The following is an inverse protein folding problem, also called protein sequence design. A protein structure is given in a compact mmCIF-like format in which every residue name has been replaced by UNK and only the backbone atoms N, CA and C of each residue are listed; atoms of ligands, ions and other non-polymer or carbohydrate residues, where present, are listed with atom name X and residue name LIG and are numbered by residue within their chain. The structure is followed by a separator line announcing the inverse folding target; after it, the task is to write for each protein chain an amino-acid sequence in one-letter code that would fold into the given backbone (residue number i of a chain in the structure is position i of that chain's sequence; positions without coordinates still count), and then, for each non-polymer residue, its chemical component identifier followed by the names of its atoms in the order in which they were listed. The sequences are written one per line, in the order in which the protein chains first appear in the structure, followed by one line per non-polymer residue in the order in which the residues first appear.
data_IF_809325465564
#
_entry.id   IF_809325465564
#
_cell.length_a   1.000
_cell.length_b   1.000
_cell.length_c   1.000
_cell.angle_alpha   90.00
_cell.angle_beta   90.00
_cell.angle_gamma   90.00
#
_symmetry.space_group_name_H-M   'P 1'
#
loop_
_entity.id
_entity.type
_entity.pdbx_description
1 polymer ?
#
# COMPACT_ATOMS: atom_id res chain seq x y z
N UNK A 1 -15.19 -7.45 -0.95
CA UNK A 1 -14.88 -6.62 -1.90
C UNK A 1 -15.72 -6.78 -2.98
N UNK A 2 -16.68 -7.13 -3.70
CA UNK A 2 -17.42 -6.88 -4.26
C UNK A 2 -18.43 -5.33 -4.35
N UNK A 3 -18.34 -4.99 -2.97
CA UNK A 3 -19.51 -3.64 -2.84
C UNK A 3 -18.36 -2.48 -2.94
N UNK A 4 -16.93 -2.65 -2.80
CA UNK A 4 -16.19 -1.02 -3.65
C UNK A 4 -15.80 -1.41 -5.11
N UNK A 5 -16.44 -2.46 -5.45
CA UNK A 5 -16.45 -2.68 -7.07
C UNK A 5 -14.66 -3.22 -7.08
N UNK A 6 -14.05 -4.04 -6.17
CA UNK A 6 -12.62 -4.35 -6.56
C UNK A 6 -12.63 -6.17 -7.02
N UNK A 7 -12.17 -6.53 -7.76
CA UNK A 7 -11.79 -7.81 -8.51
C UNK A 7 -11.03 -8.29 -7.35
N UNK A 8 -10.79 -8.65 -6.46
CA UNK A 8 -10.02 -9.17 -5.31
C UNK A 8 -10.30 -10.50 -4.88
N UNK A 9 -9.62 -11.56 -4.93
CA UNK A 9 -10.23 -12.93 -4.57
C UNK A 9 -9.01 -13.71 -3.88
N UNK A 10 -9.27 -14.77 -2.52
CA UNK A 10 -8.25 -15.04 -1.64
C UNK A 10 -8.63 -16.51 -2.07
N UNK A 11 -7.81 -17.43 -2.50
CA UNK A 11 -8.78 -18.73 -2.01
C UNK A 11 -7.41 -20.02 -1.58
N UNK A 12 -8.04 -20.57 -1.11
CA UNK A 12 -6.89 -21.52 -0.74
C UNK A 12 -6.45 -22.89 -1.71
N UNK A 13 -5.37 -23.43 -2.38
CA UNK A 13 -5.17 -24.34 -2.94
C UNK A 13 -5.35 -25.57 -2.13
N UNK A 14 -6.24 -26.44 -2.72
CA UNK A 14 -6.81 -27.76 -1.84
C UNK A 14 -5.72 -28.77 -2.35
N UNK A 15 -4.42 -28.80 -3.25
CA UNK A 15 -3.25 -29.86 -3.21
C UNK A 15 -2.29 -28.89 -2.21
N UNK A 16 -1.99 -28.33 -1.85
CA UNK A 16 -0.23 -27.45 -1.12
C UNK A 16 -1.10 -26.90 0.48
N UNK A 17 -2.04 -26.57 0.75
CA UNK A 17 -2.95 -25.74 1.43
C UNK A 17 -2.20 -24.65 1.24
N UNK A 18 -1.72 -24.33 0.72
CA UNK A 18 -1.53 -22.71 0.45
C UNK A 18 -2.18 -21.49 0.01
N UNK A 19 -2.06 -20.33 0.68
CA UNK A 19 -3.26 -19.49 0.07
C UNK A 19 -2.58 -18.56 -1.13
N UNK A 20 -3.67 -18.56 -1.82
CA UNK A 20 -3.55 -17.79 -3.01
C UNK A 20 -4.22 -16.46 -3.35
N UNK A 21 -3.78 -15.75 -3.88
CA UNK A 21 -4.63 -14.42 -4.05
C UNK A 21 -4.48 -13.66 -5.37
N UNK A 22 -5.47 -12.82 -6.02
CA UNK A 22 -5.29 -12.23 -6.99
C UNK A 22 -4.35 -10.67 -7.14
N UNK A 23 -3.62 -10.34 -7.85
CA UNK A 23 -2.94 -8.97 -7.32
C UNK A 23 -3.77 -7.43 -7.77
N UNK A 24 -3.90 -6.71 -6.78
CA UNK A 24 -4.41 -5.85 -6.32
C UNK A 24 -3.53 -4.45 -6.84
N UNK A 25 -4.27 -3.75 -8.13
CA UNK A 25 -3.80 -2.64 -8.97
C UNK A 25 -3.87 -1.60 -7.97
N UNK A 26 -2.66 -0.89 -8.52
CA UNK A 26 -2.66 0.71 -7.77
C UNK A 26 -4.03 1.82 -7.57
N UNK A 27 -5.23 1.41 -8.21
CA UNK A 27 -6.24 2.22 -7.82
C UNK A 27 -7.03 0.99 -6.95
N UNK A 28 -6.92 -0.09 -7.27
CA UNK A 28 -7.47 -0.44 -6.18
C UNK A 28 -7.35 -0.57 -4.82
N UNK A 29 -5.96 -0.68 -4.91
CA UNK A 29 -5.13 -0.30 -3.10
C UNK A 29 -5.44 0.98 -2.37
N UNK A 30 -5.85 2.17 -3.41
CA UNK A 30 -5.89 3.25 -2.85
C UNK A 30 -8.12 3.34 -2.38
N UNK A 31 -8.64 2.42 -3.18
CA UNK A 31 -9.88 2.08 -2.90
C UNK A 31 -10.11 1.14 -1.95
N UNK A 32 -9.16 0.10 -1.89
CA UNK A 32 -9.37 -0.47 0.03
C UNK A 32 -9.27 0.33 0.58
N UNK A 33 -7.88 1.50 0.63
CA UNK A 33 -7.60 2.33 1.50
C UNK A 33 -9.05 3.52 2.41
N UNK A 34 -9.62 3.39 1.46
CA UNK A 34 -10.58 4.57 1.66
C UNK A 34 -12.10 4.30 2.18
N UNK A 35 -12.08 2.81 1.14
CA UNK A 35 -13.77 2.34 1.30
C UNK A 35 -14.07 1.02 2.31
N UNK A 36 -12.98 0.33 2.47
CA UNK A 36 -13.21 -1.61 3.14
C UNK A 36 -13.65 -1.08 4.67
N UNK A 37 -14.61 -1.76 4.52
CA UNK A 37 -15.29 -1.60 5.69
C UNK A 37 -14.39 -2.68 7.37
N UNK A 38 -13.44 -1.97 8.04
CA UNK A 38 -12.71 -3.03 8.56
C UNK A 38 -13.35 -3.73 10.19
N UNK A 39 -14.70 -3.09 9.73
CA UNK A 39 -15.51 -3.89 11.27
C UNK A 39 -16.07 -5.16 10.60
N UNK A 40 -16.25 -5.76 9.46
CA UNK A 40 -16.57 -6.81 8.65
C UNK A 40 -15.83 -8.15 9.57
N UNK A 41 -13.90 -7.43 9.96
CA UNK A 41 -13.06 -8.69 9.98
C UNK A 41 -12.47 -8.11 11.63
N UNK A 42 -12.61 -6.65 12.32
CA UNK A 42 -11.90 -6.64 13.51
C UNK A 42 -13.29 -6.34 14.59
N UNK A 43 -13.07 -6.30 15.30
CA UNK A 43 -14.12 -5.81 16.60
C UNK A 43 -14.27 -4.37 16.96
N UNK A 44 -15.50 -4.05 16.93
CA UNK A 44 -16.09 -2.25 16.82
C UNK A 44 -14.18 -1.14 17.50
N UNK A 45 -13.78 -1.58 18.62
CA UNK A 45 -12.93 -0.87 19.10
C UNK A 45 -11.42 -1.49 18.52
N UNK A 46 -11.12 -2.32 17.93
CA UNK A 46 -10.22 -2.13 17.24
C UNK A 46 -10.25 -1.92 15.56
N UNK A 47 -11.42 -2.20 15.27
CA UNK A 47 -11.55 -1.44 13.59
C UNK A 47 -11.49 0.10 13.85
N UNK A 48 -12.35 0.67 14.51
CA UNK A 48 -11.79 2.12 15.03
C UNK A 48 -10.34 2.54 14.83
N UNK A 49 -9.39 2.19 15.83
CA UNK A 49 -7.67 2.20 16.43
C UNK A 49 -7.09 2.35 14.99
N UNK A 50 -7.47 0.84 13.76
CA UNK A 50 -6.97 0.37 12.60
C UNK A 50 -7.39 1.63 11.39
N UNK A 51 -8.55 2.11 11.53
CA UNK A 51 -9.63 3.16 10.48
C UNK A 51 -8.62 4.47 10.87
N UNK A 52 -8.24 5.22 11.85
CA UNK A 52 -8.15 5.80 11.92
C UNK A 52 -6.24 6.14 11.36
N UNK A 53 -5.41 4.54 11.38
CA UNK A 53 -4.42 4.29 10.79
C UNK A 53 -4.15 4.83 9.51
N UNK A 54 -5.15 4.04 9.20
CA UNK A 54 -5.38 3.94 7.79
C UNK A 54 -6.10 5.49 6.71
N UNK A 55 -7.00 6.17 7.64
CA UNK A 55 -7.18 7.48 7.38
C UNK A 55 -5.68 8.31 7.21
N UNK A 56 -5.18 8.46 8.56
CA UNK A 56 -3.97 9.00 8.34
C UNK A 56 -2.66 8.55 7.18
N UNK A 57 -2.63 7.81 7.11
CA UNK A 57 -2.01 7.21 5.87
C UNK A 57 -2.26 7.78 4.62
N UNK A 58 -3.54 7.59 3.99
CA UNK A 58 -4.04 7.89 3.39
C UNK A 58 -3.66 9.76 3.08
N UNK A 59 -3.94 10.56 4.14
CA UNK A 59 -3.49 12.24 4.18
C UNK A 59 -2.31 12.22 3.85
N UNK A 60 -1.60 11.53 4.36
CA UNK A 60 -0.22 11.86 3.67
C UNK A 60 -0.33 11.35 2.54
N UNK A 61 -0.03 10.38 1.89
CA UNK A 61 -0.66 10.05 0.38
C UNK A 61 -1.41 11.20 -0.45
N UNK A 62 -2.24 11.74 0.06
CA UNK A 62 -2.61 12.72 -0.96
C UNK A 62 -1.64 13.89 -0.59
N UNK A 63 -1.31 14.48 0.34
CA UNK A 63 -0.59 15.34 0.75
C UNK A 63 0.53 15.47 -0.04
N UNK A 64 1.21 14.27 -0.37
CA UNK A 64 2.62 14.14 -1.14
C UNK A 64 2.06 14.23 -2.78
N UNK A 65 1.16 14.42 -3.08
CA UNK A 65 0.74 14.39 -4.58
C UNK A 65 0.54 16.12 -5.12
N UNK A 66 0.24 16.81 -3.61
CA UNK A 66 -0.19 18.05 -3.97
C UNK A 66 0.65 19.00 -3.60
N UNK A 67 1.23 19.98 -4.88
CA UNK A 67 2.45 20.90 -4.58
C UNK A 67 2.36 21.78 -3.84
N UNK A 68 1.06 22.11 -3.36
CA UNK A 68 0.84 23.27 -2.15
C UNK A 68 1.44 22.82 -0.96
N UNK A 69 1.16 21.66 -0.13
CA UNK A 69 1.94 20.78 1.26
C UNK A 69 3.22 21.31 1.03
N UNK A 70 3.54 22.17 2.36
CA UNK A 70 4.76 22.59 2.93
C UNK A 70 5.86 21.16 3.42
N UNK A 71 6.66 21.07 3.04
CA UNK A 71 7.75 19.79 3.37
C UNK A 71 7.98 19.75 4.83
N UNK A 72 7.36 20.69 5.77
CA UNK A 72 7.50 21.14 7.24
C UNK A 72 6.00 20.01 7.81
N UNK A 73 5.15 21.01 7.16
CA UNK A 73 3.83 20.43 7.67
C UNK A 73 3.47 18.86 7.26
N UNK A 74 4.31 18.79 6.33
CA UNK A 74 4.12 16.48 5.51
C UNK A 74 4.84 15.92 6.92
N UNK A 75 6.49 16.41 7.04
CA UNK A 75 7.17 15.85 7.92
C UNK A 75 6.74 15.68 9.13
N UNK A 76 5.81 16.51 10.09
CA UNK A 76 4.95 16.66 11.17
C UNK A 76 3.99 15.67 11.37
N UNK A 77 2.88 15.64 10.46
CA UNK A 77 1.98 14.49 10.01
C UNK A 77 2.72 13.19 9.87
N UNK A 78 3.62 12.81 9.16
CA UNK A 78 4.22 11.59 8.97
C UNK A 78 5.18 10.91 10.31
N UNK A 79 5.53 11.86 11.15
CA UNK A 79 5.99 11.27 12.81
C UNK A 79 4.79 11.32 13.42
N UNK A 80 3.32 11.93 13.17
CA UNK A 80 2.47 11.65 14.15
C UNK A 80 2.08 10.63 13.65
N UNK A 81 2.20 10.20 12.19
CA UNK A 81 1.36 8.75 12.05
C UNK A 81 2.19 7.52 12.34
N UNK A 82 3.60 7.69 12.32
CA UNK A 82 4.75 6.78 12.89
C UNK A 82 4.17 6.63 14.16
N UNK A 83 4.14 7.75 14.74
CA UNK A 83 3.84 7.44 16.38
C UNK A 83 2.58 7.15 16.64
N UNK A 84 1.51 6.78 16.27
CA UNK A 84 -0.08 6.27 15.80
C UNK A 84 0.56 4.79 15.69
N UNK A 85 1.60 4.60 14.55
CA UNK A 85 1.86 2.64 14.18
C UNK A 85 2.40 2.50 14.79
N UNK A 86 2.98 2.53 15.76
CA UNK A 86 3.86 2.39 16.81
C UNK A 86 3.51 2.29 18.25
N UNK A 87 2.11 2.60 18.72
CA UNK A 87 1.36 2.83 19.66
C UNK A 87 1.62 1.71 20.39
N UNK A 88 2.45 2.14 21.55
CA UNK A 88 2.42 0.70 22.66
C UNK A 88 1.08 0.05 22.92
N UNK A 89 1.18 -1.21 23.36
CA UNK A 89 0.17 -1.70 24.33
C UNK A 89 0.03 -1.43 25.40
N UNK A 90 -1.07 -1.52 26.18
CA UNK A 90 -1.85 -0.39 27.56
C UNK A 90 -2.66 -1.13 28.43
N UNK A 91 -2.16 -1.42 29.80
CA UNK A 91 -2.60 -2.71 30.59
C UNK A 91 -1.56 -3.86 30.59
N UNK A 92 -1.97 -4.56 31.49
CA UNK A 92 -1.74 -6.22 31.92
C UNK A 92 -2.31 -7.00 30.59
N UNK A 93 -1.59 -7.93 29.66
CA UNK A 93 -1.74 -9.28 29.07
C UNK A 93 -3.05 -9.98 29.65
N UNK A 94 -4.08 -10.09 28.83
CA UNK A 94 -5.29 -11.07 29.31
C UNK A 94 -5.79 -10.22 30.42
N UNK A 95 -5.84 -9.40 30.48
CA UNK A 95 -6.70 -8.08 31.55
C UNK A 95 -7.93 -7.79 31.28
N UNK A 96 -9.03 -7.18 31.96
CA UNK A 96 -10.51 -6.37 31.11
C UNK A 96 -9.79 -5.08 30.92
N UNK A 97 -8.43 -4.85 31.20
CA UNK A 97 -8.07 -3.06 31.05
C UNK A 97 -7.46 -3.25 30.19
N UNK A 98 -6.83 -4.28 29.24
CA UNK A 98 -5.70 -4.43 27.99
C UNK A 98 -6.01 -4.09 26.82
N UNK A 99 -5.61 -2.90 26.49
CA UNK A 99 -5.51 -2.33 25.00
C UNK A 99 -4.48 -2.74 24.04
N UNK A 100 -4.64 -3.61 23.20
CA UNK A 100 -3.45 -3.75 22.49
C UNK A 100 -3.11 -2.91 21.76
N UNK A 101 -1.84 -2.61 21.49
CA UNK A 101 -1.05 -1.57 20.55
C UNK A 101 -1.22 -1.79 19.14
N UNK A 102 -0.39 -1.33 18.21
CA UNK A 102 -0.64 -0.97 16.88
C UNK A 102 0.78 -2.06 16.43
N UNK A 103 1.54 -1.97 16.13
CA UNK A 103 2.56 -2.28 15.12
C UNK A 103 4.57 -2.10 15.87
N UNK A 104 5.43 -2.71 16.17
CA UNK A 104 6.42 -2.71 16.78
C UNK A 104 7.56 -2.32 15.72
N UNK A 105 8.34 -1.64 16.20
CA UNK A 105 9.54 -1.10 15.48
C UNK A 105 10.17 -1.94 14.46
N UNK A 106 10.37 -3.23 14.75
CA UNK A 106 10.72 -4.02 13.82
C UNK A 106 10.23 -4.25 12.48
N UNK A 107 8.39 -3.68 12.75
CA UNK A 107 7.56 -3.66 11.80
C UNK A 107 7.86 -2.83 10.59
N UNK A 108 9.13 -2.00 10.74
CA UNK A 108 9.61 -0.39 9.93
C UNK A 108 9.53 -1.02 9.08
N UNK A 109 9.08 -0.54 7.52
CA UNK A 109 9.59 -1.26 6.05
C UNK A 109 10.61 -0.03 5.75
N UNK A 110 11.13 -0.54 4.81
CA UNK A 110 12.16 0.44 4.08
C UNK A 110 11.27 1.58 3.62
N UNK A 111 10.13 1.40 3.17
CA UNK A 111 8.95 2.15 2.37
C UNK A 111 8.72 3.16 3.64
N UNK A 112 8.18 2.80 5.19
CA UNK A 112 8.09 3.77 5.86
C UNK A 112 9.16 4.49 6.15
N UNK A 113 10.70 3.97 6.44
CA UNK A 113 11.36 4.30 6.88
C UNK A 113 11.74 6.14 5.81
N UNK A 114 11.75 5.54 4.39
CA UNK A 114 11.89 6.80 3.38
C UNK A 114 10.89 7.84 3.70
N UNK A 115 9.53 7.61 3.77
CA UNK A 115 8.02 7.52 3.59
C UNK A 115 8.55 9.15 5.09
N UNK A 116 8.68 8.62 6.58
CA UNK A 116 8.51 9.83 7.38
C UNK A 116 9.93 10.27 7.26
N UNK A 117 11.18 9.92 7.00
CA UNK A 117 12.42 10.56 7.47
C UNK A 117 12.71 10.87 5.96
N UNK A 118 12.79 11.19 4.70
CA UNK A 118 12.85 11.46 3.55
C UNK A 118 12.23 12.20 2.53
N UNK A 119 10.79 11.89 2.82
CA UNK A 119 10.10 12.41 1.46
C UNK A 119 10.06 13.97 1.92
N UNK A 120 10.16 14.38 3.15
CA UNK A 120 9.90 15.92 3.30
C UNK A 120 11.34 16.22 2.77
N UNK A 121 12.20 16.24 2.84
CA UNK A 121 13.48 16.27 2.65
C UNK A 121 13.61 16.36 0.97
N UNK A 122 13.09 15.66 0.48
CA UNK A 122 12.89 15.08 -1.17
C UNK A 122 11.60 16.47 -2.18
N UNK A 123 10.69 16.60 -0.94
CA UNK A 123 9.53 17.74 -1.00
C UNK A 123 10.46 18.96 -1.09
N UNK A 124 11.11 19.29 -0.30
CA UNK A 124 11.92 20.63 -0.05
C UNK A 124 12.61 20.49 -1.33
N UNK A 125 13.69 20.24 -2.09
CA UNK A 125 14.84 19.87 -2.54
C UNK A 125 14.20 19.78 -4.20
N UNK A 126 13.13 18.90 -4.25
CA UNK A 126 12.13 19.58 -5.52
C UNK A 126 10.86 19.79 -5.96
N UNK A 127 10.68 20.76 -4.84
CA UNK A 127 9.29 21.73 -5.03
C UNK A 127 8.68 22.23 -6.52
N UNK A 128 10.14 22.69 -7.18
CA UNK A 128 9.44 22.88 -8.22
C UNK A 128 9.07 22.06 -9.41
N UNK A 129 9.09 20.63 -9.26
CA UNK A 129 8.96 19.24 -10.31
C UNK A 129 7.92 18.85 -9.51
N UNK A 130 8.10 18.68 -8.21
CA UNK A 130 7.06 17.56 -6.96
C UNK A 130 7.46 16.23 -7.54
N UNK A 131 7.23 15.45 -6.09
CA UNK A 131 7.12 13.91 -6.74
C UNK A 131 6.71 12.98 -7.72
N UNK A 132 5.68 13.08 -8.33
CA UNK A 132 5.47 12.67 -9.75
C UNK A 132 6.37 13.14 -10.38
N UNK A 133 6.87 13.91 -10.87
CA UNK A 133 7.67 13.92 -12.09
C UNK A 133 8.91 12.80 -11.72
N UNK A 134 9.18 12.28 -11.10
CA UNK A 134 10.30 11.26 -9.83
C UNK A 134 9.77 9.90 -9.86
N UNK A 135 7.93 9.51 -10.78
CA UNK A 135 7.69 7.94 -10.56
C UNK A 135 7.96 7.27 -11.48
N UNK A 136 8.49 6.13 -11.24
CA UNK A 136 8.31 5.33 -12.76
C UNK A 136 7.48 4.78 -13.56
N UNK A 137 5.94 5.43 -13.15
CA UNK A 137 4.91 5.33 -13.41
C UNK A 137 5.10 5.25 -15.23
N UNK A 138 5.58 6.54 -16.04
CA UNK A 138 5.91 6.37 -17.10
C UNK A 138 6.67 5.19 -18.30
N UNK A 139 7.44 4.92 -16.87
CA UNK A 139 8.54 3.21 -17.69
C UNK A 139 7.60 1.84 -17.51
N UNK A 140 7.02 2.10 -16.48
CA UNK A 140 5.65 0.92 -16.08
C UNK A 140 4.45 0.86 -17.12
N UNK A 141 4.16 1.89 -17.73
CA UNK A 141 3.46 2.17 -18.76
C UNK A 141 4.22 2.09 -20.13
N UNK A 142 5.10 2.00 -20.19
CA UNK A 142 5.99 1.60 -21.63
C UNK A 142 5.95 0.61 -21.72
N UNK A 143 6.54 -0.28 -20.38
CA UNK A 143 6.73 -1.87 -20.73
C UNK A 143 5.51 -2.45 -20.59
N UNK A 144 4.48 -1.98 -20.02
CA UNK A 144 2.90 -2.64 -20.41
C UNK A 144 2.41 -2.39 -22.15
N UNK A 145 2.61 -1.59 -22.94
CA UNK A 145 2.52 -1.23 -24.28
C UNK A 145 3.39 -1.70 -24.91
N UNK A 146 4.86 -2.03 -24.34
CA UNK A 146 5.70 -3.08 -25.36
C UNK A 146 5.23 -4.48 -25.42
N UNK A 147 5.16 -4.85 -23.89
CA UNK A 147 4.51 -6.11 -24.21
C UNK A 147 3.29 -6.11 -24.96
N UNK A 148 2.52 -5.61 -24.40
CA UNK A 148 0.71 -5.48 -25.33
C UNK A 148 1.04 -5.61 -26.95
N UNK A 149 2.39 -4.57 -27.27
CA UNK A 149 2.40 -4.45 -29.01
C UNK A 149 3.48 -6.15 -29.49
N UNK A 150 4.15 -6.43 -28.84
CA UNK A 150 4.83 -7.85 -29.10
C UNK A 150 3.66 -8.76 -29.13
N UNK A 151 3.10 -8.84 -28.05
CA UNK A 151 2.28 -9.85 -28.32
C UNK A 151 0.87 -9.57 -29.09
N UNK A 152 0.86 -8.82 -30.10
CA UNK A 152 -0.54 -7.61 -30.69
C UNK A 152 -1.97 -7.72 -29.79
N UNK A 153 -1.92 -7.48 -29.03
CA UNK A 153 -3.11 -7.72 -28.02
C UNK A 153 -3.23 -9.08 -27.91
N UNK A 154 -3.01 -9.70 -28.26
CA UNK A 154 -3.29 -11.51 -27.68
C UNK A 154 -2.87 -11.58 -26.26
N UNK A 155 -3.63 -12.23 -25.44
CA UNK A 155 -3.51 -12.83 -24.16
C UNK A 155 -2.69 -14.10 -24.42
N UNK A 156 -1.25 -14.37 -23.46
CA UNK A 156 -0.25 -15.47 -23.60
C UNK A 156 -1.35 -16.79 -23.35
N UNK A 157 -2.40 -17.03 -23.29
CA UNK A 157 -2.90 -17.92 -22.85
C UNK A 157 -4.01 -18.53 -24.20
N UNK A 158 -3.21 -18.33 -25.94
CA UNK A 158 -3.86 -18.79 -27.37
C UNK A 158 -2.74 -19.71 -27.39
N UNK A 159 -2.90 -20.84 -27.02
CA UNK A 159 -2.66 -22.38 -27.56
C UNK A 159 -1.31 -22.51 -27.52
N UNK A 160 -1.47 -24.09 -26.23
CA UNK A 160 -0.41 -25.14 -26.35
C UNK A 160 1.02 -25.31 -26.78
N UNK A 161 1.78 -23.83 -26.70
CA UNK A 161 3.82 -24.44 -27.27
C UNK A 161 3.87 -23.37 -26.25
N UNK A 162 4.87 -24.26 -24.90
CA UNK A 162 5.93 -23.59 -24.21
C UNK A 162 6.94 -23.38 -24.86
N UNK A 163 7.11 -22.03 -25.09
CA UNK A 163 8.98 -21.23 -24.93
C UNK A 163 9.02 -21.01 -24.02
N UNK A 164 10.11 -21.89 -23.37
CA UNK A 164 11.19 -21.49 -22.70
C UNK A 164 11.93 -20.11 -22.96
N UNK A 165 11.33 -19.46 -22.71
CA UNK A 165 13.34 -18.16 -22.98
C UNK A 165 13.41 -18.13 -21.53
N UNK A 166 14.73 -19.22 -20.79
CA UNK A 166 16.01 -18.39 -20.00
C UNK A 166 16.01 -16.91 -20.64
N UNK A 167 16.13 -15.75 -20.03
CA UNK A 167 16.74 -14.90 -19.65
C UNK A 167 18.11 -15.13 -19.37
N UNK A 168 18.85 -15.21 -19.92
CA UNK A 168 20.51 -15.15 -19.02
C UNK A 168 21.39 -14.05 -19.34
N UNK A 169 21.40 -13.45 -18.30
CA UNK A 169 22.19 -12.11 -17.65
C UNK A 169 21.69 -10.89 -18.40
#
# INVERSE_FOLDING_TARGET
MKRIKINFQFWQDHGSKTWNYTSLMGNDKVKVLQFFDLTKILSMKRATIVLDLWNKFYELYIKMKDPTVKAEDFKNDAINWLTLFLAPSEGIPNTQGFKKGLYQPDNITPYIHVLVYHISEFMAIHQKWGLKAFSCSGIEKKNHEQVSYFFRKTMKDGGGVTLDIKIIT
#
